data_IF_145444702580
#
_entry.id   IF_145444702580
#
_cell.length_a   1.000
_cell.length_b   1.000
_cell.length_c   1.000
_cell.angle_alpha   90.00
_cell.angle_beta   90.00
_cell.angle_gamma   90.00
#
_symmetry.space_group_name_H-M   'P 1'
#
loop_
_entity.id
_entity.type
_entity.pdbx_description
1 polymer ?
#
# COMPACT_ATOMS: atom_id res chain seq x y z
N UNK A 1 39.93 -20.98 -0.52
CA UNK A 1 39.20 -19.62 -1.24
C UNK A 1 37.75 -20.35 -1.32
N UNK A 2 36.86 -20.01 -0.37
CA UNK A 2 35.77 -20.22 -0.47
C UNK A 2 34.52 -19.52 -1.05
N UNK A 3 34.20 -20.28 -2.62
CA UNK A 3 33.59 -19.56 -3.72
C UNK A 3 31.98 -19.38 -2.82
N UNK A 4 31.56 -17.89 -2.31
CA UNK A 4 31.04 -17.61 -1.71
C UNK A 4 28.99 -18.10 -2.78
N UNK A 5 28.32 -19.25 -2.56
CA UNK A 5 27.32 -18.99 -3.09
C UNK A 5 26.47 -17.47 -2.90
N UNK A 6 26.59 -17.17 -4.04
CA UNK A 6 25.48 -15.57 -4.16
C UNK A 6 24.42 -16.39 -4.70
N UNK A 7 23.82 -15.97 -3.39
CA UNK A 7 22.63 -16.46 -3.47
C UNK A 7 21.57 -15.55 -4.82
N UNK A 8 20.70 -16.26 -5.58
CA UNK A 8 20.41 -15.73 -6.30
C UNK A 8 18.81 -15.10 -5.93
N UNK A 9 19.32 -14.01 -4.93
CA UNK A 9 17.65 -13.02 -4.15
C UNK A 9 17.79 -12.21 -5.35
N UNK A 10 16.31 -12.19 -5.84
CA UNK A 10 16.30 -10.57 -6.63
C UNK A 10 16.82 -9.19 -5.91
N UNK A 11 17.58 -8.11 -6.87
CA UNK A 11 17.65 -7.25 -7.10
C UNK A 11 16.50 -6.13 -6.11
N UNK A 12 15.23 -6.13 -6.60
CA UNK A 12 14.27 -6.02 -6.04
C UNK A 12 14.21 -4.63 -6.43
N UNK A 13 15.17 -4.20 -7.73
CA UNK A 13 15.04 -2.58 -8.42
C UNK A 13 14.03 -2.35 -9.58
N UNK A 14 13.19 -3.67 -10.25
CA UNK A 14 12.03 -3.11 -10.87
C UNK A 14 10.83 -3.60 -10.16
N UNK A 15 9.52 -3.48 -11.16
CA UNK A 15 8.23 -4.05 -10.19
C UNK A 15 7.59 -5.26 -10.82
N UNK A 16 8.48 -5.29 -11.84
CA UNK A 16 8.33 -7.22 -12.95
C UNK A 16 9.03 -7.96 -11.63
N UNK A 17 10.39 -7.70 -10.76
CA UNK A 17 10.90 -8.31 -9.84
C UNK A 17 10.27 -8.85 -8.88
N UNK A 18 8.82 -8.12 -8.24
CA UNK A 18 7.97 -8.83 -7.49
C UNK A 18 7.02 -9.11 -8.13
N UNK A 19 6.30 -10.25 -7.18
CA UNK A 19 5.10 -10.79 -7.43
C UNK A 19 3.88 -10.09 -6.96
N UNK A 20 3.36 -9.62 -7.76
CA UNK A 20 1.86 -8.92 -8.04
C UNK A 20 0.75 -9.28 -7.82
N UNK A 21 0.32 -10.18 -6.60
CA UNK A 21 -1.30 -10.23 -7.62
C UNK A 21 -2.33 -9.45 -7.70
N UNK A 22 -3.09 -9.96 -8.42
CA UNK A 22 -4.40 -9.65 -8.87
C UNK A 22 -5.63 -9.70 -7.98
N UNK A 23 -6.62 -8.39 -7.77
CA UNK A 23 -7.43 -8.53 -6.92
C UNK A 23 -7.93 -9.37 -7.50
N UNK A 24 -9.11 -10.23 -6.54
CA UNK A 24 -9.89 -11.47 -6.42
C UNK A 24 -11.41 -10.71 -6.76
N UNK A 25 -11.82 -10.97 -7.94
CA UNK A 25 -13.04 -10.60 -8.51
C UNK A 25 -14.30 -10.58 -7.48
N UNK A 26 -14.23 -11.33 -6.43
CA UNK A 26 -15.08 -11.65 -5.53
C UNK A 26 -15.53 -10.02 -4.56
N UNK A 27 -16.40 -10.82 -3.75
CA UNK A 27 -16.93 -9.83 -2.58
C UNK A 27 -15.99 -9.22 -1.69
N UNK A 28 -15.71 -7.82 -1.72
CA UNK A 28 -14.74 -7.77 -0.27
C UNK A 28 -15.49 -7.41 0.92
N UNK A 29 -14.63 -7.77 2.22
CA UNK A 29 -16.19 -7.71 3.38
C UNK A 29 -15.00 -6.38 4.07
N UNK A 30 -15.44 -5.89 4.67
CA UNK A 30 -14.81 -4.49 5.24
C UNK A 30 -15.59 -4.17 6.51
N UNK A 31 -14.87 -4.14 7.90
CA UNK A 31 -15.27 -4.45 9.37
C UNK A 31 -14.71 -3.32 10.02
N UNK A 32 -15.49 -2.20 10.06
CA UNK A 32 -14.33 -0.71 10.17
C UNK A 32 -14.96 -1.38 12.94
N UNK A 33 -14.11 -1.18 12.99
CA UNK A 33 -13.65 -1.05 14.58
C UNK A 33 -14.03 0.63 15.03
N UNK A 34 -14.40 0.84 16.43
CA UNK A 34 -14.31 2.04 17.24
C UNK A 34 -13.07 2.37 17.35
N UNK A 35 -11.74 1.71 17.07
CA UNK A 35 -10.28 1.81 17.02
C UNK A 35 -9.52 2.37 15.54
N UNK A 36 -10.39 2.17 14.88
CA UNK A 36 -9.88 2.54 13.30
C UNK A 36 -10.00 4.07 13.28
N UNK A 37 -9.21 4.73 12.90
CA UNK A 37 -9.04 6.44 12.66
C UNK A 37 -10.26 6.56 11.72
N UNK A 38 -11.13 7.85 12.26
CA UNK A 38 -12.48 8.53 11.46
C UNK A 38 -11.31 8.49 10.34
N UNK A 39 -10.61 8.55 9.46
CA UNK A 39 -10.36 9.11 8.21
C UNK A 39 -9.56 8.91 7.84
N UNK A 40 -9.32 8.38 6.55
CA UNK A 40 -7.92 7.94 6.31
C UNK A 40 -6.41 9.17 5.89
N UNK A 41 -7.39 10.60 6.31
CA UNK A 41 -6.02 11.73 6.44
C UNK A 41 -5.66 11.54 8.01
N UNK A 42 -6.03 10.79 8.93
CA UNK A 42 -5.34 10.59 10.40
C UNK A 42 -4.36 9.29 10.33
N UNK A 43 -3.28 9.64 10.68
CA UNK A 43 -2.08 8.72 11.59
C UNK A 43 -1.85 7.97 9.71
N UNK A 44 -1.98 8.42 8.56
CA UNK A 44 -1.47 7.70 7.41
C UNK A 44 -0.13 8.23 6.72
N UNK A 45 1.01 7.28 7.01
CA UNK A 45 1.88 8.09 6.16
C UNK A 45 2.02 8.43 4.85
N UNK A 46 0.57 8.07 3.70
CA UNK A 46 1.21 8.71 2.92
C UNK A 46 0.46 10.18 2.71
N UNK A 47 -0.65 10.18 3.67
CA UNK A 47 -1.12 11.72 4.21
C UNK A 47 -0.07 13.06 4.32
N UNK A 48 1.25 13.28 3.58
CA UNK A 48 1.76 14.08 3.54
C UNK A 48 1.88 15.21 2.97
N UNK A 49 2.30 16.66 3.75
CA UNK A 49 1.95 18.01 3.13
C UNK A 49 -0.21 17.76 3.23
N UNK A 50 -0.20 18.61 4.43
CA UNK A 50 -2.02 18.98 4.58
C UNK A 50 -2.26 20.17 3.95
N UNK A 51 -1.45 20.60 2.97
CA UNK A 51 -1.92 21.71 2.58
C UNK A 51 -1.49 21.28 1.13
N UNK A 52 -0.97 20.51 0.54
CA UNK A 52 -0.81 20.15 -1.14
C UNK A 52 -1.59 18.75 -1.49
N UNK A 53 -1.75 18.20 -0.60
CA UNK A 53 -2.98 17.16 -1.15
C UNK A 53 -4.33 17.66 -1.86
N UNK A 54 -4.47 17.23 -2.53
CA UNK A 54 -6.03 17.03 -2.61
C UNK A 54 -6.98 16.21 -2.07
N UNK A 55 -7.18 16.89 -1.10
CA UNK A 55 -7.81 16.02 0.13
C UNK A 55 -9.29 15.28 -0.17
N UNK A 56 -10.01 14.99 -1.08
CA UNK A 56 -10.83 14.43 -1.98
C UNK A 56 -10.37 13.35 -2.69
N UNK A 57 -9.50 13.68 -3.84
CA UNK A 57 -9.12 12.77 -4.41
C UNK A 57 -7.88 11.40 -3.36
N UNK A 58 -7.50 11.80 -2.35
CA UNK A 58 -7.45 11.01 -1.74
C UNK A 58 -7.85 10.28 -0.66
N UNK A 59 -9.29 10.60 -0.43
CA UNK A 59 -9.99 10.39 0.57
C UNK A 59 -10.95 9.15 -0.27
N UNK A 60 -11.10 9.59 -1.66
CA UNK A 60 -11.95 8.82 -2.34
C UNK A 60 -11.02 7.33 -3.32
N UNK A 61 -9.69 7.52 -3.00
CA UNK A 61 -8.86 6.24 -3.54
C UNK A 61 -8.51 5.20 -2.32
N UNK A 62 -8.75 6.03 -0.66
CA UNK A 62 -8.26 4.87 0.50
C UNK A 62 -9.67 4.89 0.63
N UNK A 63 -10.97 5.31 0.83
CA UNK A 63 -12.05 5.05 1.27
C UNK A 63 -13.02 4.74 0.13
N UNK A 64 -12.83 4.34 -0.77
CA UNK A 64 -13.58 4.00 -1.72
C UNK A 64 -14.52 4.94 -2.25
N UNK A 65 -15.22 5.05 -3.32
CA UNK A 65 -16.91 5.64 -3.52
C UNK A 65 -18.25 5.24 -2.89
#
# INVERSE_FOLDING_TARGET
MDKKKQNQMPDFDSLDDRIIAEQPNGPTLVIKTNLDPKDSTVDNPYFTNKSQADTKEFREFFEGK
#
